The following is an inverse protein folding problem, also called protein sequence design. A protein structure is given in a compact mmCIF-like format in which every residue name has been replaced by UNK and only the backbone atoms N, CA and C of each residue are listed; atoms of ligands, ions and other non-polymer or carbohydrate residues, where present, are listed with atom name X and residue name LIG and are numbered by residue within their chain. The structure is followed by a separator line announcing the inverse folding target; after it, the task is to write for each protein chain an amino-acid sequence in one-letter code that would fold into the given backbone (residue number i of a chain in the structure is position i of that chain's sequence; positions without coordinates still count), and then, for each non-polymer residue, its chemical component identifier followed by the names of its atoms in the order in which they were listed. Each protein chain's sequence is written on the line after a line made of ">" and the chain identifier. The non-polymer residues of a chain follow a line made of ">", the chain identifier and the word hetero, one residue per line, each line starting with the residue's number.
data_IF_593739910030
#
_entry.id   IF_593739910030
#
_cell.length_a   1.000
_cell.length_b   1.000
_cell.length_c   1.000
_cell.angle_alpha   90.00
_cell.angle_beta   90.00
_cell.angle_gamma   90.00
#
_symmetry.space_group_name_H-M   'P 1'
#
loop_
_entity.id
_entity.type
_entity.pdbx_description
1 polymer ?
#
# COMPACT_ATOMS: atom_id res chain seq x y z
N UNK A 1 -8.44 1.86 18.96
CA UNK A 1 -7.70 3.14 19.69
C UNK A 1 -8.01 4.32 18.41
N UNK A 2 -8.79 5.11 18.75
CA UNK A 2 -9.20 5.95 17.77
C UNK A 2 -7.82 7.16 17.12
N UNK A 3 -7.81 7.09 15.99
CA UNK A 3 -6.58 7.19 15.30
C UNK A 3 -6.97 8.92 14.67
N UNK A 4 -5.36 9.74 15.11
CA UNK A 4 -5.71 11.14 14.10
C UNK A 4 -5.33 11.04 13.00
N UNK A 5 -5.52 12.21 12.52
CA UNK A 5 -5.07 12.61 11.26
C UNK A 5 -3.39 12.35 11.21
N UNK A 6 -2.65 12.37 11.92
CA UNK A 6 -1.42 12.31 11.91
C UNK A 6 -0.80 10.99 11.64
N UNK A 7 -1.89 10.19 12.80
CA UNK A 7 -1.67 8.34 12.61
C UNK A 7 -1.68 8.00 10.93
N UNK A 8 -3.23 8.71 10.45
CA UNK A 8 -3.67 8.21 9.10
C UNK A 8 -2.19 8.95 7.89
N UNK A 9 -1.81 10.26 8.36
CA UNK A 9 -1.00 10.31 7.21
C UNK A 9 0.22 9.81 7.57
N UNK A 10 0.66 8.99 8.46
CA UNK A 10 2.03 8.14 8.57
C UNK A 10 1.88 6.72 8.10
N UNK A 11 0.32 6.22 8.30
CA UNK A 11 -0.19 5.14 7.39
C UNK A 11 -0.18 5.38 5.58
N UNK A 12 -0.55 6.31 5.38
CA UNK A 12 0.03 6.62 4.22
C UNK A 12 1.17 6.50 3.37
N UNK A 13 2.05 7.20 4.18
CA UNK A 13 3.30 7.61 3.59
C UNK A 13 3.78 6.14 4.04
N UNK A 14 3.46 4.94 4.86
CA UNK A 14 3.97 3.36 4.94
C UNK A 14 3.43 3.10 3.62
N UNK A 15 2.05 3.44 3.17
CA UNK A 15 1.35 2.40 2.16
C UNK A 15 2.37 3.08 0.43
N UNK A 16 2.90 4.76 0.55
CA UNK A 16 3.90 5.31 -0.56
C UNK A 16 5.21 3.89 0.02
N UNK A 17 5.69 3.86 0.69
CA UNK A 17 6.63 3.04 0.91
C UNK A 17 6.51 1.64 0.34
N UNK A 18 5.17 0.96 0.80
CA UNK A 18 5.30 -0.32 0.36
C UNK A 18 5.43 -0.52 -1.03
N UNK A 19 4.29 0.84 -2.11
CA UNK A 19 3.71 0.44 -2.89
C UNK A 19 5.37 1.04 -3.82
N UNK A 20 6.05 1.63 -3.42
CA UNK A 20 7.69 2.00 -4.05
C UNK A 20 8.69 0.61 -4.01
N UNK A 21 8.44 -0.37 -3.20
CA UNK A 21 9.03 -1.34 -3.04
C UNK A 21 8.66 -2.48 -3.93
N UNK A 22 7.20 -2.53 -4.23
CA UNK A 22 6.40 -3.07 -5.14
C UNK A 22 7.10 -3.10 -6.53
N UNK A 23 7.72 -1.82 -7.16
CA UNK A 23 7.72 -1.69 -8.09
C UNK A 23 9.11 -1.76 -8.33
N UNK A 24 10.31 -1.84 -7.23
CA UNK A 24 11.81 -2.49 -7.51
C UNK A 24 11.90 -3.87 -7.57
N UNK A 25 12.51 -4.52 -8.54
CA UNK A 25 13.30 -5.86 -8.62
C UNK A 25 13.49 -6.33 -7.27
N UNK A 26 13.19 -7.46 -7.00
CA UNK A 26 13.89 -8.11 -5.63
C UNK A 26 13.51 -7.85 -4.49
N UNK A 27 12.66 -6.25 -4.62
CA UNK A 27 12.27 -5.83 -3.08
C UNK A 27 10.24 -6.43 -2.65
N UNK A 28 10.12 -6.76 -1.75
CA UNK A 28 8.79 -7.02 -1.44
C UNK A 28 7.96 -6.40 -0.52
N UNK A 29 6.67 -5.43 -0.81
CA UNK A 29 5.59 -4.73 -0.15
C UNK A 29 5.26 -5.48 1.08
N UNK A 30 5.18 -6.79 0.88
CA UNK A 30 4.98 -7.38 2.57
C UNK A 30 6.19 -7.06 3.41
N UNK A 31 7.01 -7.21 2.83
CA UNK A 31 8.85 -6.96 3.84
C UNK A 31 8.40 -5.45 4.62
N UNK A 32 8.35 -4.87 3.60
CA UNK A 32 8.30 -3.38 3.94
C UNK A 32 7.42 -3.23 5.38
N UNK A 33 6.07 -4.16 4.64
CA UNK A 33 4.97 -3.53 5.74
C UNK A 33 4.80 -4.71 6.89
N UNK A 34 5.89 -5.43 6.44
CA UNK A 34 6.33 -6.09 8.75
C UNK A 34 7.25 -5.08 8.66
N UNK A 35 8.51 -4.19 8.51
CA UNK A 35 9.65 -3.97 8.77
C UNK A 35 8.75 -2.18 9.18
N UNK A 36 8.10 -1.92 8.63
CA UNK A 36 7.22 -0.59 9.11
C UNK A 36 5.87 -0.96 10.41
N UNK A 37 5.81 -2.14 10.41
CA UNK A 37 5.11 -2.62 11.66
C UNK A 37 3.49 -2.13 11.45
N UNK A 38 2.70 -2.77 10.48
CA UNK A 38 1.51 -2.53 9.75
C UNK A 38 1.35 -3.83 8.85
N UNK A 39 1.74 -4.73 9.02
CA UNK A 39 1.69 -6.04 9.00
C UNK A 39 0.50 -6.67 8.86
N UNK A 40 0.53 -7.04 10.47
CA UNK A 40 -0.27 -7.99 11.32
C UNK A 40 -1.84 -6.95 11.19
N UNK A 41 -1.57 -5.94 11.27
CA UNK A 41 -3.18 -5.10 10.48
C UNK A 41 -3.71 -5.58 9.59
N UNK A 42 -2.31 -4.83 8.01
CA UNK A 42 -3.25 -5.51 7.15
C UNK A 42 -3.37 -6.91 6.58
N UNK A 43 -3.04 -7.79 7.30
CA UNK A 43 -3.13 -9.41 6.77
C UNK A 43 -4.45 -9.56 7.97
N UNK A 44 -4.90 -8.84 9.29
CA UNK A 44 -6.13 -8.87 9.88
C UNK A 44 -6.91 -8.15 9.53
N UNK A 45 -6.75 -7.10 8.43
CA UNK A 45 -8.06 -6.08 7.94
C UNK A 45 -8.64 -6.89 6.41
N UNK A 46 -7.20 -7.98 5.47
CA UNK A 46 -7.61 -8.45 4.63
C UNK A 46 -8.50 -9.44 4.97
N UNK A 47 -7.85 -10.51 5.94
CA UNK A 47 -8.83 -11.72 6.54
C UNK A 47 -10.19 -11.24 6.88
N UNK A 48 -10.83 -9.86 7.59
CA UNK A 48 -11.80 -9.73 8.11
C UNK A 48 -12.86 -9.78 6.84
N UNK A 49 -12.14 -9.40 5.79
CA UNK A 49 -12.89 -9.17 4.42
C UNK A 49 -13.71 -10.71 3.91
N UNK A 50 -14.40 -11.61 4.83
CA UNK A 50 -15.05 -12.40 4.88
C UNK A 50 -16.67 -12.61 4.36
N UNK A 51 -17.06 -14.17 4.36
CA UNK A 51 -18.22 -13.89 4.00
C UNK A 51 -19.79 -13.52 4.50
N UNK A 52 -19.10 -13.10 6.18
CA UNK A 52 -20.29 -12.07 7.30
C UNK A 52 -20.01 -10.37 7.00
N UNK A 53 -18.72 -9.92 6.24
CA UNK A 53 -18.42 -8.55 6.13
C UNK A 53 -19.10 -8.28 4.73
N UNK A 54 -18.50 -9.74 3.61
CA UNK A 54 -19.74 -8.99 2.55
C UNK A 54 -21.18 -9.27 2.40
N UNK A 55 -21.80 -9.89 3.81
CA UNK A 55 -22.96 -9.44 3.47
C UNK A 55 -23.28 -8.46 4.19
N UNK A 56 -22.81 -7.94 5.00
CA UNK A 56 -23.09 -6.22 5.63
C UNK A 56 -22.75 -5.62 4.16
N UNK A 57 -22.02 -5.76 3.45
CA UNK A 57 -22.23 -5.02 2.41
C UNK A 57 -23.38 -5.52 1.22
N UNK A 58 -23.81 -6.36 1.19
CA UNK A 58 -24.76 -6.48 0.28
C UNK A 58 -25.97 -6.02 0.96
N UNK A 59 -26.48 -6.40 2.46
CA UNK A 59 -27.49 -5.50 3.07
C UNK A 59 -27.66 -4.00 3.29
N UNK A 60 -26.55 -3.74 2.48
CA UNK A 60 -26.93 -1.86 2.65
C UNK A 60 -26.24 -1.36 4.15
N UNK A 61 -25.88 -2.30 4.77
CA UNK A 61 -25.27 -1.90 6.09
C UNK A 61 -23.26 -1.61 5.55
N UNK A 62 -23.22 -0.49 5.21
CA UNK A 62 -21.94 -0.20 4.45
C UNK A 62 -21.07 0.78 6.05
N UNK A 63 -21.83 1.54 7.07
CA UNK A 63 -21.23 1.89 7.90
C UNK A 63 -20.44 0.85 8.78
N UNK A 64 -21.26 -0.40 8.90
CA UNK A 64 -20.56 -1.82 9.59
C UNK A 64 -19.25 -2.38 9.27
N UNK A 65 -20.20 -2.78 7.61
CA UNK A 65 -18.80 -3.22 6.82
C UNK A 65 -17.77 -2.65 6.71
N UNK A 66 -17.72 -1.44 6.69
CA UNK A 66 -16.64 -0.09 6.87
C UNK A 66 -15.79 -0.66 8.04
N UNK A 67 -16.59 -0.61 8.89
CA UNK A 67 -15.34 -0.73 10.91
C UNK A 67 -15.26 -2.40 10.40
N UNK A 68 -15.97 -3.18 10.21
CA UNK A 68 -15.94 -4.55 10.26
C UNK A 68 -14.43 -5.02 9.29
N UNK A 69 -14.18 -4.02 7.99
CA UNK A 69 -13.14 -4.90 7.53
C UNK A 69 -11.42 -3.96 7.89
N UNK A 70 -11.91 -2.79 9.10
CA UNK A 70 -10.30 -1.62 9.01
C UNK A 70 -10.73 -0.58 7.72
N UNK A 71 -11.93 -0.19 7.38
CA UNK A 71 -11.62 0.37 5.90
C UNK A 71 -10.66 2.02 5.86
N UNK A 72 -10.55 2.40 7.10
CA UNK A 72 -9.84 3.74 7.35
C UNK A 72 -8.18 2.99 6.97
N UNK A 73 -8.05 2.57 7.59
CA UNK A 73 -6.61 1.66 7.53
C UNK A 73 -6.43 1.42 5.81
N UNK A 74 -7.27 0.67 5.09
CA UNK A 74 -7.08 0.07 4.26
C UNK A 74 -6.92 1.19 3.13
N UNK A 75 -7.87 1.73 3.16
CA UNK A 75 -8.01 2.73 2.39
C UNK A 75 -6.70 4.01 2.37
N UNK A 76 -6.24 4.27 3.44
CA UNK A 76 -5.13 4.86 3.43
C UNK A 76 -3.44 4.23 2.96
N UNK A 77 -3.40 3.15 3.11
CA UNK A 77 -2.58 2.08 2.83
C UNK A 77 -2.55 2.13 1.13
N UNK A 78 -4.01 2.31 0.54
CA UNK A 78 -4.32 2.11 -1.00
C UNK A 78 -3.83 3.34 -1.83
N UNK A 79 -4.35 4.20 -0.94
CA UNK A 79 -4.18 5.51 -1.25
C UNK A 79 -2.29 5.92 -1.21
N UNK A 80 -1.45 5.75 -0.19
CA UNK A 80 -0.56 5.82 -0.18
C UNK A 80 0.02 4.75 -1.67
N UNK A 81 0.01 3.51 -1.65
CA UNK A 81 -0.10 2.69 -3.02
C UNK A 81 0.06 3.50 -4.05
N UNK A 82 -0.86 3.70 -4.29
CA UNK A 82 -1.67 4.91 -5.42
C UNK A 82 -0.80 5.89 -6.10
N UNK A 83 -0.41 6.78 -4.45
CA UNK A 83 0.18 7.91 -5.06
C UNK A 83 1.56 7.44 -5.25
N UNK A 84 2.14 6.40 -4.41
CA UNK A 84 3.58 5.59 -5.04
C UNK A 84 3.32 5.19 -6.72
N UNK A 85 2.55 4.65 -7.16
CA UNK A 85 2.85 4.19 -8.61
C UNK A 85 2.49 4.92 -9.26
N UNK A 86 1.37 5.77 -9.14
CA UNK A 86 1.62 6.81 -10.33
C UNK A 86 2.35 8.09 -10.25
N UNK A 87 3.62 8.14 -9.24
CA UNK A 87 4.06 8.91 -9.27
C UNK A 87 5.63 8.57 -10.03
N UNK A 88 5.73 7.31 -8.80
CA UNK A 88 7.02 6.58 -9.51
C UNK A 88 6.74 6.34 -11.10
N UNK A 89 6.12 5.96 -11.61
CA UNK A 89 6.16 5.49 -13.28
C UNK A 89 6.72 6.36 -13.83
N UNK A 90 5.96 7.84 -13.39
CA UNK A 90 6.43 8.39 -14.17
C UNK A 90 7.94 9.13 -14.11
N UNK A 91 8.52 8.97 -12.72
CA UNK A 91 9.89 9.18 -12.78
C UNK A 91 10.59 8.04 -13.37
N UNK A 92 10.40 7.13 -13.21
CA UNK A 92 10.86 6.06 -13.97
C UNK A 92 11.06 6.35 -15.31
N UNK A 93 9.63 6.26 -15.65
CA UNK A 93 9.27 6.53 -17.57
C UNK A 93 10.56 7.74 -17.90
N UNK A 94 10.93 8.91 -17.05
CA UNK A 94 11.81 10.04 -17.46
C UNK A 94 13.07 9.49 -17.12
N UNK A 95 13.52 8.73 -16.18
CA UNK A 95 14.87 8.16 -15.95
C UNK A 95 15.39 7.11 -17.09
N UNK A 96 14.44 6.66 -17.64
CA UNK A 96 13.99 5.34 -18.87
C UNK A 96 14.84 5.86 -19.91
N UNK A 97 14.02 7.04 -20.52
CA UNK A 97 14.01 8.10 -21.61
C UNK A 97 15.67 8.94 -21.56
N UNK A 98 16.12 9.68 -20.85
CA UNK A 98 17.10 10.62 -20.42
C UNK A 98 18.65 9.79 -20.02
N UNK A 99 18.16 8.91 -18.73
CA UNK A 99 19.27 7.98 -18.18
C UNK A 99 19.19 6.70 -18.11
N UNK A 100 18.52 5.82 -19.28
CA UNK A 100 18.84 4.64 -19.08
C UNK A 100 19.97 4.42 -18.82
N UNK A 101 21.28 4.06 -19.69
CA UNK A 101 22.18 3.31 -19.31
C UNK A 101 22.46 3.19 -17.52
N UNK A 102 22.37 4.42 -16.49
CA UNK A 102 22.18 4.09 -14.99
C UNK A 102 21.12 3.19 -14.59
N UNK A 103 20.23 3.63 -14.85
CA UNK A 103 18.71 2.36 -14.92
C UNK A 103 18.90 1.35 -14.95
N UNK A 104 19.18 0.81 -16.55
CA UNK A 104 20.06 -0.66 -16.64
C UNK A 104 20.93 -1.19 -15.47
N UNK A 105 22.16 -0.18 -15.30
CA UNK A 105 23.11 -0.63 -14.36
C UNK A 105 22.63 -0.53 -13.35
N UNK A 106 22.05 0.01 -12.36
CA UNK A 106 21.40 0.36 -11.46
C UNK A 106 20.76 -1.67 -10.53
N UNK A 107 19.70 -1.67 -11.77
CA UNK A 107 18.82 -2.85 -12.03
C UNK A 107 19.48 -3.89 -12.42
N UNK A 108 20.58 -4.09 -13.32
CA UNK A 108 21.41 -5.07 -13.11
C UNK A 108 22.40 -5.13 -12.34
N UNK A 109 22.51 -4.60 -11.35
CA UNK A 109 23.18 -4.94 -9.94
C UNK A 109 22.85 -5.34 -8.37
N UNK A 110 21.36 -4.79 -8.90
CA UNK A 110 20.27 -5.42 -7.97
C UNK A 110 19.54 -7.01 -7.93
N UNK A 111 19.76 -7.25 -9.00
CA UNK A 111 19.13 -9.00 -9.87
C UNK A 111 20.40 -9.51 -9.98
#
# INVERSE_FOLDING_TARGET
>A
MERGLKDYALLMLKGVGMGAADEVPGVSGGTIAFIVGIYDELIDSIKSINGKSLKLFFTGKWGAFWKAINGNFLISIVAGIAVSVFSLAKIITWLLTDHSVMVWAFFFGLV
#
